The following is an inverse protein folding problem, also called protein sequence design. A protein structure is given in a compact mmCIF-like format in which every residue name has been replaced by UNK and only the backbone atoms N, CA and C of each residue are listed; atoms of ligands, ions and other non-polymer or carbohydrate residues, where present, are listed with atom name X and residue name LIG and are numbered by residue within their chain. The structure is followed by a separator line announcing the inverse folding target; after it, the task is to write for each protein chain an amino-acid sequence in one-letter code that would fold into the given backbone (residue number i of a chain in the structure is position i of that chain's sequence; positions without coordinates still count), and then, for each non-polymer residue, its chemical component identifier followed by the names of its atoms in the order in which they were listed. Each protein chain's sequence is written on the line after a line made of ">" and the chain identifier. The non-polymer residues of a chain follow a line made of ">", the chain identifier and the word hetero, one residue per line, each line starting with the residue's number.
data_IF_118664731426
#
_entry.id   IF_118664731426
#
_cell.length_a   1.000
_cell.length_b   1.000
_cell.length_c   1.000
_cell.angle_alpha   90.00
_cell.angle_beta   90.00
_cell.angle_gamma   90.00
#
_symmetry.space_group_name_H-M   'P 1'
#
loop_
_entity.id
_entity.type
_entity.pdbx_description
1 polymer ?
#
# COMPACT_ATOMS: atom_id res chain seq x y z
N UNK A 1 3.81 14.07 4.54
CA UNK A 1 3.76 13.40 3.61
C UNK A 1 3.51 12.01 3.71
N UNK A 2 2.70 11.49 2.74
CA UNK A 2 2.19 9.67 2.68
C UNK A 2 3.08 9.14 1.76
N UNK A 3 2.79 7.42 1.69
CA UNK A 3 3.10 7.51 0.51
C UNK A 3 3.20 7.37 -1.35
N UNK A 4 1.95 7.90 -1.01
CA UNK A 4 1.34 8.80 -2.91
C UNK A 4 2.64 9.52 -3.08
N UNK A 5 2.52 10.30 -2.23
CA UNK A 5 3.86 11.85 -2.62
C UNK A 5 4.84 11.11 -2.59
N UNK A 6 5.46 9.93 -1.78
CA UNK A 6 6.67 9.86 -2.06
C UNK A 6 6.70 9.01 -3.33
N UNK A 7 5.70 8.18 -3.88
CA UNK A 7 5.76 7.47 -4.69
C UNK A 7 6.25 8.47 -6.17
N UNK A 8 5.34 9.26 -6.33
CA UNK A 8 5.60 10.85 -7.31
C UNK A 8 6.68 11.00 -7.07
N UNK A 9 7.11 11.70 -5.81
CA UNK A 9 9.17 11.95 -6.16
C UNK A 9 10.05 11.21 -6.02
N UNK A 10 10.00 9.47 -6.19
CA UNK A 10 10.73 8.56 -6.58
C UNK A 10 10.27 8.66 -8.16
N UNK A 11 9.37 8.58 -8.32
CA UNK A 11 8.79 8.29 -9.87
C UNK A 11 9.45 8.94 -10.68
N UNK A 12 9.55 10.54 -10.34
CA UNK A 12 10.43 11.83 -11.22
C UNK A 12 11.81 11.34 -10.86
N UNK A 13 12.33 10.81 -9.83
CA UNK A 13 14.03 11.17 -9.79
C UNK A 13 14.42 10.07 -10.26
N UNK A 14 13.55 8.96 -10.45
CA UNK A 14 14.04 7.36 -10.74
C UNK A 14 13.74 7.23 -12.77
N UNK A 15 12.59 8.45 -13.41
CA UNK A 15 12.11 8.56 -14.17
C UNK A 15 11.74 7.07 -14.79
N UNK A 16 10.61 6.95 -13.52
CA UNK A 16 10.31 5.20 -13.57
C UNK A 16 8.48 6.31 -14.08
N UNK A 17 7.74 5.10 -14.58
CA UNK A 17 6.15 4.77 -14.49
C UNK A 17 6.17 5.03 -13.39
N UNK A 18 4.45 5.96 -13.40
CA UNK A 18 4.17 6.15 -12.09
C UNK A 18 2.18 5.33 -11.84
N UNK A 19 2.27 4.30 -10.82
CA UNK A 19 0.95 3.72 -10.44
C UNK A 19 0.35 3.97 -9.54
N UNK A 20 -0.69 4.69 -9.41
CA UNK A 20 -1.62 5.20 -8.63
C UNK A 20 -2.81 4.49 -8.09
N UNK A 21 -2.88 4.04 -7.04
CA UNK A 21 -4.56 3.58 -6.79
C UNK A 21 -5.33 4.58 -6.63
N UNK A 22 -6.27 4.94 -7.19
CA UNK A 22 -7.67 5.27 -6.97
C UNK A 22 -8.92 5.39 -6.23
N UNK A 23 -8.78 5.27 -5.18
CA UNK A 23 -9.95 4.62 -4.11
C UNK A 23 -11.07 5.48 -4.45
N UNK A 24 -11.31 6.38 -4.87
CA UNK A 24 -12.44 7.13 -5.56
C UNK A 24 -13.39 6.98 -6.20
N UNK A 25 -12.49 5.62 -7.32
CA UNK A 25 -13.58 5.23 -8.27
C UNK A 25 -14.17 3.61 -7.62
N UNK A 26 -14.56 3.22 -6.35
CA UNK A 26 -14.78 2.23 -5.49
C UNK A 26 -16.03 2.63 -5.22
N UNK A 27 -17.23 2.54 -5.67
CA UNK A 27 -19.00 3.04 -5.75
C UNK A 27 -19.19 2.42 -4.19
N UNK A 28 -18.07 1.26 -3.47
CA UNK A 28 -19.13 0.97 -2.21
C UNK A 28 -17.67 1.29 -1.19
N UNK A 29 -16.91 2.68 -1.20
CA UNK A 29 -16.48 2.92 -0.11
C UNK A 29 -16.82 3.87 1.34
N UNK A 30 -18.04 4.80 0.60
CA UNK A 30 -18.33 5.78 1.43
C UNK A 30 -19.21 4.65 2.10
N UNK A 31 -19.67 3.90 1.19
CA UNK A 31 -21.20 2.77 2.29
C UNK A 31 -20.21 2.40 3.49
N UNK A 32 -18.78 1.50 2.76
CA UNK A 32 -18.10 1.23 3.52
C UNK A 32 -17.96 1.52 5.17
N UNK A 33 -17.69 3.01 4.83
CA UNK A 33 -16.94 3.76 5.98
C UNK A 33 -18.36 3.63 7.28
N UNK A 34 -19.59 3.84 6.40
CA UNK A 34 -20.73 3.66 7.12
C UNK A 34 -21.22 2.56 7.85
N UNK A 35 -21.18 1.69 7.14
CA UNK A 35 -21.86 0.13 7.48
C UNK A 35 -21.18 -0.97 6.86
N UNK A 36 -19.62 -1.29 7.90
CA UNK A 36 -18.57 -1.91 7.56
C UNK A 36 -19.11 -3.51 7.25
N UNK A 37 -19.73 -4.05 7.86
CA UNK A 37 -20.39 -5.33 7.88
C UNK A 37 -21.13 -5.29 6.72
N UNK A 38 -22.01 -4.63 5.98
CA UNK A 38 -22.53 -4.66 5.09
C UNK A 38 -21.85 -4.70 3.47
N UNK A 39 -20.95 -3.97 3.73
CA UNK A 39 -20.28 -3.48 2.27
C UNK A 39 -18.75 -3.95 2.11
N UNK A 40 -18.20 -4.36 3.39
CA UNK A 40 -16.65 -5.01 3.38
C UNK A 40 -16.73 -5.69 2.11
N UNK A 41 -17.16 -7.21 2.11
CA UNK A 41 -17.09 -7.94 0.49
C UNK A 41 -16.69 -7.20 -0.50
N UNK A 42 -17.96 -6.18 -0.57
CA UNK A 42 -18.13 -5.89 -2.17
C UNK A 42 -16.78 -4.53 -2.67
N UNK A 43 -16.45 -3.92 -1.57
CA UNK A 43 -15.58 -3.16 -1.30
C UNK A 43 -13.81 -3.87 -1.99
N UNK A 44 -14.05 -4.95 -0.85
CA UNK A 44 -12.94 -5.35 -1.52
C UNK A 44 -12.50 -6.64 -2.59
N UNK A 45 -13.68 -6.88 -2.78
CA UNK A 45 -13.39 -7.90 -4.43
C UNK A 45 -13.71 -6.62 -5.03
N UNK A 46 -14.07 -5.18 -5.06
CA UNK A 46 -13.96 -4.27 -5.91
C UNK A 46 -12.41 -3.50 -6.04
N UNK A 47 -11.64 -3.65 -5.16
CA UNK A 47 -10.49 -2.91 -5.00
C UNK A 47 -9.46 -4.57 -5.80
N UNK A 48 -9.89 -5.40 -5.40
CA UNK A 48 -9.12 -6.73 -5.87
C UNK A 48 -9.08 -6.79 -7.30
N UNK A 49 -10.35 -6.33 -7.81
CA UNK A 49 -10.61 -6.34 -9.37
C UNK A 49 -9.72 -5.25 -10.05
N UNK A 50 -9.83 -4.29 -9.46
CA UNK A 50 -8.93 -2.83 -9.72
C UNK A 50 -7.95 -2.79 -9.78
N UNK A 51 -6.80 -3.98 -8.75
CA UNK A 51 -5.92 -3.35 -8.70
C UNK A 51 -5.69 -4.74 -10.11
N UNK A 52 -6.09 -6.10 -10.09
CA UNK A 52 -5.62 -6.72 -11.02
C UNK A 52 -5.44 -6.41 -12.17
N UNK A 53 -6.69 -5.60 -12.79
CA UNK A 53 -6.72 -4.73 -13.76
C UNK A 53 -5.65 -3.96 -14.22
N UNK A 54 -5.09 -3.20 -13.43
CA UNK A 54 -3.94 -2.33 -13.42
C UNK A 54 -3.01 -2.95 -13.49
N UNK A 55 -2.23 -4.25 -12.69
CA UNK A 55 -0.95 -4.58 -13.13
C UNK A 55 -0.91 -5.82 -14.54
N UNK A 56 -2.22 -5.60 -14.78
CA UNK A 56 -2.18 -6.15 -16.28
C UNK A 56 -1.48 -5.51 -17.22
N UNK A 57 -2.29 -4.50 -17.15
CA UNK A 57 -1.41 -3.35 -18.04
C UNK A 57 -0.43 -2.96 -17.61
N UNK A 58 0.68 -3.44 -16.35
CA UNK A 58 2.10 -3.37 -16.37
C UNK A 58 2.51 -4.19 -17.18
N UNK A 59 2.29 -5.19 -17.64
CA UNK A 59 2.93 -6.18 -18.37
C UNK A 59 3.04 -5.96 -20.07
N UNK A 60 1.57 -5.16 -20.67
CA UNK A 60 1.13 -4.88 -21.95
C UNK A 60 1.77 -3.36 -22.23
N UNK A 61 2.27 -2.72 -21.76
CA UNK A 61 2.26 -1.06 -22.41
C UNK A 61 3.40 -0.39 -21.95
N UNK A 62 4.96 -1.04 -21.75
CA UNK A 62 5.85 -0.58 -21.63
C UNK A 62 7.90 -1.15 -22.51
N UNK A 63 7.80 -1.33 -23.70
CA UNK A 63 9.08 -1.48 -24.04
C UNK A 63 10.13 0.01 -24.08
N UNK A 64 9.58 0.85 -23.37
CA UNK A 64 10.54 1.89 -22.77
C UNK A 64 10.82 2.78 -22.01
N UNK A 65 10.12 1.99 -20.90
CA UNK A 65 9.91 2.77 -19.74
C UNK A 65 10.28 1.26 -18.69
N UNK A 66 11.48 0.93 -18.28
CA UNK A 66 12.20 0.21 -17.74
C UNK A 66 11.42 -0.44 -16.30
N UNK A 67 11.28 0.62 -15.57
CA UNK A 67 10.45 0.61 -13.89
C UNK A 67 9.45 1.56 -13.69
N UNK A 68 8.72 0.70 -12.72
CA UNK A 68 7.92 0.75 -12.45
C UNK A 68 7.45 1.17 -10.98
N UNK A 69 7.00 2.33 -10.57
CA UNK A 69 6.73 2.52 -9.32
C UNK A 69 5.30 2.74 -8.62
N UNK A 70 4.66 1.77 -7.91
CA UNK A 70 3.63 1.99 -7.06
C UNK A 70 3.27 2.59 -5.93
N UNK A 71 2.65 3.01 -5.59
CA UNK A 71 1.56 3.28 -4.22
C UNK A 71 1.33 2.25 -3.36
N UNK A 72 1.36 0.99 -4.04
CA UNK A 72 0.72 0.18 -3.50
C UNK A 72 1.21 -1.18 -3.80
N UNK A 73 1.19 -2.55 -3.28
CA UNK A 73 1.39 -3.73 -4.03
C UNK A 73 0.30 -4.40 -3.78
N UNK A 74 0.00 -5.58 -4.30
CA UNK A 74 -0.65 -6.70 -4.59
C UNK A 74 -1.47 -7.22 -3.66
N UNK A 75 -0.83 -7.51 -2.54
CA UNK A 75 -0.94 -8.20 -1.34
C UNK A 75 -1.25 -7.61 -0.48
N UNK A 76 -1.52 -6.26 -0.50
CA UNK A 76 -2.16 -4.94 0.61
C UNK A 76 -3.73 -5.10 0.62
N UNK A 77 -4.31 -5.95 -0.55
CA UNK A 77 -5.46 -6.23 -0.82
C UNK A 77 -5.92 -7.55 0.12
N UNK A 78 -4.89 -8.65 0.31
CA UNK A 78 -5.38 -9.55 1.41
C UNK A 78 -5.02 -9.17 2.91
N UNK A 79 -4.48 -8.40 3.33
CA UNK A 79 -3.97 -7.69 4.36
C UNK A 79 -5.32 -6.45 4.44
N UNK A 80 -6.02 -6.08 3.64
CA UNK A 80 -7.45 -5.49 4.43
C UNK A 80 -8.38 -6.71 4.52
N UNK A 81 -8.81 -7.58 3.60
CA UNK A 81 -9.57 -8.57 3.61
C UNK A 81 -9.66 -9.03 4.95
N UNK A 82 -8.43 -9.77 5.29
CA UNK A 82 -8.54 -10.39 6.94
C UNK A 82 -8.81 -9.44 7.80
N UNK A 83 -8.95 -8.09 7.95
CA UNK A 83 -9.45 -7.15 8.84
C UNK A 83 -11.00 -6.95 8.55
N UNK A 84 -11.23 -6.93 7.37
CA UNK A 84 -12.80 -6.59 7.22
C UNK A 84 -13.59 -7.43 6.81
N UNK A 85 -13.30 -9.06 6.08
CA UNK A 85 -14.08 -9.67 6.22
C UNK A 85 -14.03 -10.57 7.41
N UNK A 86 -15.60 -11.35 7.39
CA UNK A 86 -15.95 -12.25 8.10
C UNK A 86 -15.39 -13.64 7.30
N UNK A 87 -15.45 -14.92 8.31
CA UNK A 87 -14.75 -15.84 7.50
C UNK A 87 -15.26 -16.74 6.90
N UNK A 88 -16.60 -16.59 5.91
CA UNK A 88 -17.28 -17.19 4.81
C UNK A 88 -16.80 -15.87 3.59
N UNK A 89 -16.95 -14.62 4.01
CA UNK A 89 -16.35 -13.61 2.90
C UNK A 89 -15.41 -14.00 2.67
N UNK A 90 -14.39 -14.28 3.57
CA UNK A 90 -13.00 -14.46 3.64
C UNK A 90 -12.33 -15.29 2.86
N UNK A 91 -13.45 -17.18 3.28
CA UNK A 91 -12.86 -17.74 2.46
C UNK A 91 -12.85 -17.60 0.68
N UNK A 92 -14.53 -16.95 0.19
CA UNK A 92 -14.41 -16.67 -1.03
C UNK A 92 -13.83 -15.54 -1.38
N UNK A 93 -13.14 -14.65 -0.89
CA UNK A 93 -12.28 -14.24 -1.11
C UNK A 93 -10.99 -14.28 -1.83
N UNK A 94 -10.49 -15.29 -0.88
CA UNK A 94 -9.39 -16.01 -1.19
C UNK A 94 -9.05 -17.03 -2.04
N UNK A 95 -10.28 -17.74 -2.39
CA UNK A 95 -10.26 -18.55 -3.32
C UNK A 95 -9.86 -17.23 -4.83
N UNK A 96 -10.89 -16.15 -5.07
CA UNK A 96 -10.89 -15.41 -5.97
C UNK A 96 -9.46 -14.91 -5.82
N UNK A 97 -8.75 -14.38 -5.27
CA UNK A 97 -7.72 -13.71 -4.72
C UNK A 97 -6.48 -15.06 -5.24
N UNK A 98 -6.18 -16.44 -4.78
CA UNK A 98 -5.39 -17.62 -5.40
C UNK A 98 -5.62 -17.86 -6.92
N UNK A 99 -6.79 -17.24 -7.35
CA UNK A 99 -6.73 -17.52 -9.33
C UNK A 99 -6.31 -16.56 -10.03
N UNK A 100 -5.98 -14.56 -9.04
CA UNK A 100 -5.58 -13.71 -9.82
C UNK A 100 -3.97 -13.65 -9.20
N UNK A 101 -3.25 -14.16 -8.20
CA UNK A 101 -2.44 -13.71 -7.70
C UNK A 101 -1.56 -14.21 -9.08
N UNK A 102 -1.32 -15.55 -9.24
CA UNK A 102 -0.58 -16.35 -10.34
C UNK A 102 -0.03 -15.41 -11.66
N UNK A 103 -1.37 -14.32 -11.85
CA UNK A 103 -0.85 -13.85 -13.05
C UNK A 103 -0.37 -12.68 -12.81
N UNK A 104 -0.24 -11.99 -11.56
CA UNK A 104 0.31 -10.50 -11.17
C UNK A 104 1.77 -10.61 -11.03
N UNK A 105 2.75 -9.63 -11.46
CA UNK A 105 4.09 -9.57 -11.36
C UNK A 105 4.49 -9.46 -9.91
N UNK A 106 5.35 -9.74 -9.51
CA UNK A 106 6.19 -9.64 -8.17
C UNK A 106 6.74 -8.39 -8.43
N UNK A 107 7.05 -7.65 -7.05
CA UNK A 107 7.85 -6.19 -7.39
C UNK A 107 9.13 -6.97 -7.32
N UNK A 108 10.59 -6.00 -7.70
CA UNK A 108 11.78 -6.41 -7.18
C UNK A 108 11.98 -5.73 -5.83
N UNK A 109 11.38 -5.03 -5.22
CA UNK A 109 11.48 -3.98 -3.82
C UNK A 109 9.81 -3.52 -3.33
N UNK A 110 9.80 -4.15 -2.09
CA UNK A 110 8.82 -3.06 -1.63
C UNK A 110 9.21 -2.32 -0.04
N UNK A 111 9.51 -1.04 -0.30
CA UNK A 111 9.38 -0.15 0.57
C UNK A 111 8.23 -0.06 1.37
N UNK A 112 8.03 -0.49 2.78
CA UNK A 112 7.16 -0.46 3.76
C UNK A 112 7.35 0.82 4.35
N UNK A 113 6.27 1.93 4.57
CA UNK A 113 6.44 3.02 5.34
C UNK A 113 5.65 2.92 6.92
N UNK A 114 6.55 2.26 7.50
CA UNK A 114 5.60 2.43 8.91
C UNK A 114 5.41 3.69 9.93
N UNK A 115 4.32 3.72 10.34
CA UNK A 115 4.19 4.61 10.89
C UNK A 115 3.17 4.16 12.66
N UNK A 116 3.17 5.09 13.24
CA UNK A 116 2.31 4.81 14.48
C UNK A 116 1.22 5.53 14.56
N UNK A 117 0.14 4.24 14.43
CA UNK A 117 -1.24 4.94 14.66
C UNK A 117 -1.59 6.08 14.63
N UNK A 118 -1.55 6.40 15.80
CA UNK A 118 -1.90 7.53 16.53
C UNK A 118 -1.69 9.23 15.46
N UNK A 119 -0.31 8.84 15.39
CA UNK A 119 0.47 9.63 14.11
C UNK A 119 -0.41 9.64 13.47
N UNK A 120 -0.82 8.61 12.22
CA UNK A 120 -1.88 8.25 11.44
C UNK A 120 -2.80 8.86 11.42
N UNK A 121 -3.67 8.60 12.24
CA UNK A 121 -4.95 8.98 13.36
C UNK A 121 -5.22 10.76 12.80
N UNK A 122 -4.17 11.22 13.27
CA UNK A 122 -4.12 12.64 14.09
C UNK A 122 -3.87 13.08 12.14
N UNK A 123 -3.04 12.47 11.46
CA UNK A 123 -2.33 12.90 10.14
C UNK A 123 -4.22 13.14 9.38
N UNK A 124 -4.09 11.91 9.39
CA UNK A 124 -5.81 11.50 8.60
C UNK A 124 -6.98 12.80 8.99
N UNK A 125 -7.38 13.14 10.54
CA UNK A 125 -8.58 14.00 11.07
C UNK A 125 -8.44 15.28 10.26
N UNK A 126 -6.74 15.83 10.28
CA UNK A 126 -6.50 17.20 9.53
C UNK A 126 -6.73 17.14 8.07
N UNK A 127 -6.88 15.77 7.27
CA UNK A 127 -7.38 16.32 6.12
C UNK A 127 -8.83 16.13 5.68
N UNK A 128 -9.52 17.36 4.81
CA UNK A 128 -10.87 17.40 5.28
C UNK A 128 -11.73 16.28 4.35
N UNK A 129 -11.42 15.52 3.54
CA UNK A 129 -11.72 14.08 2.81
C UNK A 129 -12.72 13.24 3.96
N UNK A 130 -14.61 13.61 3.48
CA UNK A 130 -15.72 13.14 4.37
C UNK A 130 -14.87 11.74 4.46
N UNK A 131 -14.72 10.44 3.63
CA UNK A 131 -14.51 9.13 4.04
C UNK A 131 -13.30 9.13 5.05
N UNK A 132 -12.13 9.83 5.69
CA UNK A 132 -11.14 10.03 6.53
C UNK A 132 -11.57 10.52 7.49
N UNK A 133 -13.08 11.13 8.14
CA UNK A 133 -13.46 11.59 9.14
C UNK A 133 -14.21 10.56 9.38
N UNK A 134 -14.65 9.62 9.04
CA UNK A 134 -15.19 8.27 9.55
C UNK A 134 -14.56 7.21 10.11
N UNK A 135 -13.05 6.89 9.93
CA UNK A 135 -11.83 5.80 9.97
C UNK A 135 -11.93 6.00 11.76
N UNK A 136 -12.17 5.37 12.59
CA UNK A 136 -11.95 4.88 13.61
C UNK A 136 -10.46 4.64 14.16
N UNK A 137 -9.70 5.18 15.42
CA UNK A 137 -8.35 4.61 15.45
C UNK A 137 -8.52 3.07 15.97
N UNK A 138 -9.51 2.64 16.15
CA UNK A 138 -9.05 0.99 16.39
C UNK A 138 -8.88 0.22 15.00
N UNK A 139 -9.94 0.72 14.32
CA UNK A 139 -9.62 0.03 12.49
C UNK A 139 -8.59 0.46 12.14
N UNK A 140 -7.63 1.84 12.57
CA UNK A 140 -6.31 1.45 12.56
C UNK A 140 -5.58 1.20 13.01
N UNK A 141 -5.65 0.73 14.03
CA UNK A 141 -4.70 0.23 14.98
C UNK A 141 -4.54 -1.79 14.66
N UNK A 142 -5.79 -2.29 14.34
CA UNK A 142 -6.09 -3.37 13.59
C UNK A 142 -5.34 -3.71 12.22
N UNK A 143 -5.66 -2.44 11.19
CA UNK A 143 -4.70 -2.73 10.28
C UNK A 143 -3.53 -2.57 10.38
N UNK A 144 -2.59 -1.95 11.47
CA UNK A 144 -1.35 -1.55 11.59
C UNK A 144 -0.65 -3.09 12.13
N UNK A 145 -1.71 -3.61 12.86
CA UNK A 145 -0.88 -5.28 13.51
C UNK A 145 -0.84 -5.70 12.62
N UNK A 146 -2.05 -5.83 11.56
CA UNK A 146 -2.16 -7.15 10.29
C UNK A 146 -0.53 -6.71 9.50
N UNK A 147 -0.58 -5.37 9.13
CA UNK A 147 0.69 -5.01 8.09
C UNK A 147 1.73 -5.52 9.01
N UNK A 148 1.69 -5.26 10.05
CA UNK A 148 3.37 -5.80 11.06
C UNK A 148 3.59 -7.20 10.84
N UNK A 149 2.07 -7.76 11.20
CA UNK A 149 2.25 -9.96 10.81
C UNK A 149 2.59 -9.78 9.80
N UNK A 150 1.94 -9.31 8.96
CA UNK A 150 2.27 -9.96 7.26
C UNK A 150 3.38 -9.78 6.80
N UNK A 151 4.20 -8.73 7.22
CA UNK A 151 5.55 -8.07 7.25
C UNK A 151 6.17 -9.07 8.00
N UNK A 152 6.42 -9.35 8.99
CA UNK A 152 7.04 -9.90 10.19
C UNK A 152 7.05 -12.10 9.23
N UNK A 153 6.63 -11.86 8.34
CA UNK A 153 6.64 -13.37 7.76
C UNK A 153 6.80 -13.52 6.05
N UNK A 154 6.95 -11.91 6.09
CA UNK A 154 7.36 -11.84 4.20
C UNK A 154 8.67 -12.06 3.62
N UNK A 155 8.99 -12.77 2.79
CA UNK A 155 10.03 -13.12 2.51
C UNK A 155 10.27 -13.66 0.78
N UNK A 156 9.07 -12.74 0.33
CA UNK A 156 8.65 -13.89 -0.97
C UNK A 156 10.17 -12.27 -2.26
N UNK A 157 10.16 -11.05 -1.56
CA UNK A 157 10.91 -10.30 -2.12
C UNK A 157 11.72 -9.47 -1.20
N UNK A 158 12.79 -8.49 -1.84
CA UNK A 158 13.27 -7.97 -0.46
C UNK A 158 12.34 -6.52 0.05
N UNK A 159 12.39 -6.54 1.17
CA UNK A 159 11.85 -5.52 1.94
C UNK A 159 12.81 -4.49 2.52
N UNK A 160 12.56 -3.23 2.58
CA UNK A 160 12.84 -1.97 3.38
C UNK A 160 12.04 -1.41 4.16
N UNK A 161 12.06 -1.56 5.38
CA UNK A 161 10.90 -0.61 6.47
C UNK A 161 11.69 0.21 6.78
N UNK A 162 10.78 1.24 6.59
CA UNK A 162 11.16 2.72 7.08
C UNK A 162 10.20 3.06 7.97
N UNK A 163 10.46 3.94 9.25
CA UNK A 163 9.99 4.64 9.85
C UNK A 163 9.34 5.99 9.38
N UNK A 164 8.25 5.87 8.64
CA UNK A 164 8.09 7.14 8.06
C UNK A 164 7.96 8.78 8.95
N UNK A 165 7.70 8.57 10.16
CA UNK A 165 8.00 9.58 11.17
C UNK A 165 9.34 10.27 11.23
N UNK A 166 10.15 9.47 11.19
CA UNK A 166 11.43 10.21 10.97
C UNK A 166 12.08 11.04 9.51
N UNK A 167 10.88 10.90 8.70
CA UNK A 167 11.41 11.27 7.29
C UNK A 167 10.34 12.57 7.21
N UNK A 168 10.61 13.65 6.92
CA UNK A 168 9.77 14.71 5.95
C UNK A 168 10.57 14.77 4.71
N UNK A 169 10.27 14.41 3.43
CA UNK A 169 10.55 14.43 1.81
C UNK A 169 9.99 15.42 1.12
N UNK A 170 8.79 16.20 2.34
CA UNK A 170 8.31 17.15 1.60
C UNK A 170 9.25 18.57 1.37
N UNK A 171 10.02 19.06 3.23
CA UNK A 171 10.85 19.94 3.66
C UNK A 171 12.16 19.70 3.86
N UNK A 172 12.18 18.13 3.64
CA UNK A 172 14.34 18.27 4.06
C UNK A 172 14.26 17.42 2.66
N UNK A 173 14.86 17.90 1.66
CA UNK A 173 15.52 17.24 -0.22
C UNK A 173 16.39 16.19 0.53
N UNK A 174 17.14 16.07 1.11
CA UNK A 174 18.29 15.54 2.00
C UNK A 174 17.94 14.23 2.34
N UNK A 175 16.63 13.65 3.31
CA UNK A 175 15.94 12.83 3.06
C UNK A 175 15.61 11.59 1.71
N UNK A 176 15.53 12.38 1.11
CA UNK A 176 14.64 11.98 -0.79
C UNK A 176 16.30 11.54 -1.10
N UNK A 177 17.36 12.13 -1.14
CA UNK A 177 18.59 12.07 -1.28
C UNK A 177 19.29 10.55 -0.45
N UNK A 178 19.06 10.36 0.58
CA UNK A 178 19.54 9.46 1.44
C UNK A 178 18.43 8.52 1.35
N UNK A 179 17.22 8.44 0.69
CA UNK A 179 16.63 7.47 0.49
C UNK A 179 16.65 6.23 -1.06
N UNK A 180 17.36 7.69 -2.06
CA UNK A 180 17.90 7.16 -3.16
C UNK A 180 19.01 6.35 -3.19
N UNK A 181 19.64 6.71 -2.03
CA UNK A 181 21.26 6.11 -1.89
C UNK A 181 21.20 4.48 -1.31
N UNK A 182 20.15 4.56 -0.87
CA UNK A 182 19.65 3.10 0.68
C UNK A 182 18.91 2.50 -1.43
N UNK A 183 18.39 3.11 -1.84
CA UNK A 183 17.91 2.18 -2.73
C UNK A 183 18.49 1.92 -4.36
N UNK A 184 19.74 2.51 -4.33
CA UNK A 184 20.95 1.99 -5.06
C UNK A 184 21.56 0.49 -4.83
N UNK A 185 21.48 0.35 -3.27
CA UNK A 185 22.34 -0.43 -3.03
C UNK A 185 21.58 -1.91 -2.89
N UNK A 186 22.11 -3.23 -3.52
CA UNK A 186 21.65 -4.60 -3.61
C UNK A 186 20.83 -4.60 -2.09
N UNK A 187 19.31 -4.88 -2.51
CA UNK A 187 18.81 -5.47 -1.23
C UNK A 187 18.43 -6.96 -1.38
N UNK A 188 18.14 -7.36 -0.49
CA UNK A 188 18.53 -8.38 0.30
C UNK A 188 17.61 -8.71 1.29
N UNK A 189 16.70 -9.83 1.56
CA UNK A 189 15.97 -10.37 2.42
C UNK A 189 15.01 -8.87 3.25
N UNK A 190 14.70 -9.20 4.16
CA UNK A 190 14.09 -7.27 5.43
C UNK A 190 15.15 -6.84 6.09
N UNK A 191 15.01 -5.74 5.69
CA UNK A 191 15.67 -4.35 6.48
C UNK A 191 15.15 -3.50 6.78
N UNK A 192 15.27 -3.54 8.36
CA UNK A 192 14.83 -1.73 8.65
C UNK A 192 15.83 -0.67 8.83
N UNK A 193 15.60 0.45 8.15
CA UNK A 193 16.57 1.43 8.15
C UNK A 193 15.73 2.42 9.08
N UNK A 194 16.31 2.77 10.47
CA UNK A 194 16.53 3.68 11.61
C UNK A 194 17.77 4.93 10.94
N UNK A 195 16.62 5.75 11.08
CA UNK A 195 17.69 7.60 10.90
C UNK A 195 18.55 7.39 12.05
N UNK A 196 19.98 7.43 11.91
CA UNK A 196 20.66 8.36 13.10
C UNK A 196 20.65 9.52 13.44
#
# INVERSE_FOLDING_TARGET
>A
MGKTDLSSLLAEKLKARLVLENPEENPFLLDFYNEKKRYAFQTQIFFLLSRYKQQQNFLEHDLFMKKVISDYFFEKDKIFASVNLDEKELFLYERIYSLLIKNVPKPDLILYLQSDPQTLYKKLRKKRKKQFQKIELDYLMALNEAYNRYFFHYDETPLLILNSDDFDFQKNPSHLDELLELLKKPQKGRRYYVRR
#
